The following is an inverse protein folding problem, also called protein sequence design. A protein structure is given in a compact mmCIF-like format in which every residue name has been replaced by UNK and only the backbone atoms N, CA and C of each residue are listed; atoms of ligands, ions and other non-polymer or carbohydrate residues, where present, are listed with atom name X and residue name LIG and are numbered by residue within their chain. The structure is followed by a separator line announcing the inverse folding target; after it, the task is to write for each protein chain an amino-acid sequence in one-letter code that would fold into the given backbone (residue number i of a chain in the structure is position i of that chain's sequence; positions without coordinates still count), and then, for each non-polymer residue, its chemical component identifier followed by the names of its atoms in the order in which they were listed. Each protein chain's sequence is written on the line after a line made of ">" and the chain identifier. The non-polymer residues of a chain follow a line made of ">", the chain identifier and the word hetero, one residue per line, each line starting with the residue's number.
data_IF_105345554952
#
_entry.id   IF_105345554952
#
_cell.length_a   1.000
_cell.length_b   1.000
_cell.length_c   1.000
_cell.angle_alpha   90.00
_cell.angle_beta   90.00
_cell.angle_gamma   90.00
#
_symmetry.space_group_name_H-M   'P 1'
#
loop_
_entity.id
_entity.type
_entity.pdbx_description
1 polymer ?
#
# COMPACT_ATOMS: atom_id res chain seq x y z
N UNK A 1 14.86 -3.29 20.82
CA UNK A 1 14.19 -4.56 21.27
C UNK A 1 13.86 -5.81 20.50
N UNK A 2 14.90 -6.02 18.94
CA UNK A 2 14.76 -6.28 17.92
C UNK A 2 15.16 -7.38 17.83
N UNK A 3 16.95 -7.51 18.39
CA UNK A 3 17.79 -9.15 17.82
C UNK A 3 17.48 -10.42 18.71
N UNK A 4 17.07 -10.37 19.57
CA UNK A 4 16.60 -11.60 19.96
C UNK A 4 15.30 -12.73 19.44
N UNK A 5 14.23 -12.05 19.30
CA UNK A 5 13.21 -12.18 18.38
C UNK A 5 13.45 -12.48 17.56
N UNK A 6 14.53 -11.69 16.27
CA UNK A 6 14.50 -12.09 15.07
C UNK A 6 15.68 -13.28 14.91
N UNK A 7 16.53 -13.42 16.03
CA UNK A 7 17.76 -14.54 15.96
C UNK A 7 16.49 -15.54 16.14
N UNK A 8 15.23 -15.77 17.45
CA UNK A 8 14.41 -17.11 17.32
C UNK A 8 13.86 -16.97 16.21
N UNK A 9 13.16 -15.80 14.85
CA UNK A 9 12.67 -16.32 14.01
C UNK A 9 13.33 -17.22 13.18
N UNK A 10 14.71 -16.15 12.28
CA UNK A 10 15.69 -16.92 12.02
C UNK A 10 15.63 -18.37 11.55
N UNK A 11 16.29 -18.76 12.74
CA UNK A 11 16.35 -20.32 13.19
C UNK A 11 15.25 -21.37 13.51
N UNK A 12 14.13 -20.72 13.55
CA UNK A 12 12.76 -21.43 13.74
C UNK A 12 11.80 -21.62 12.40
N UNK A 13 12.56 -21.30 11.49
CA UNK A 13 11.73 -20.49 9.99
C UNK A 13 12.57 -20.62 8.97
N UNK A 14 11.78 -21.08 7.73
CA UNK A 14 12.56 -21.30 6.34
C UNK A 14 12.81 -19.84 6.18
N UNK A 15 13.99 -19.90 5.23
CA UNK A 15 14.54 -18.45 4.75
C UNK A 15 13.76 -17.50 4.13
N UNK A 16 12.79 -18.21 3.33
CA UNK A 16 11.64 -17.66 2.83
C UNK A 16 10.30 -16.87 3.50
N UNK A 17 11.03 -17.13 4.62
CA UNK A 17 9.40 -16.45 5.74
C UNK A 17 10.56 -15.19 6.05
N UNK A 18 11.80 -14.75 5.91
CA UNK A 18 12.67 -13.89 6.75
C UNK A 18 11.90 -12.19 6.59
N UNK A 19 11.32 -11.90 5.34
CA UNK A 19 10.93 -10.86 5.36
C UNK A 19 9.64 -10.67 6.58
N UNK A 20 9.45 -11.34 6.80
CA UNK A 20 8.39 -11.20 8.22
C UNK A 20 8.99 -11.10 9.88
N UNK A 21 10.67 -10.87 9.88
CA UNK A 21 11.67 -11.21 11.22
C UNK A 21 10.87 -10.00 11.91
N UNK A 22 10.96 -9.11 11.31
CA UNK A 22 10.51 -7.93 12.05
C UNK A 22 9.27 -7.49 12.21
N UNK A 23 7.92 -7.91 11.97
CA UNK A 23 6.73 -8.25 12.35
C UNK A 23 6.37 -9.20 13.37
N UNK A 24 7.17 -10.29 13.55
CA UNK A 24 6.94 -11.67 14.66
C UNK A 24 7.81 -10.82 15.78
N UNK A 25 7.32 -11.38 17.36
CA UNK A 25 5.83 -11.94 17.67
C UNK A 25 4.88 -10.74 17.58
N UNK A 26 4.77 -9.66 17.10
CA UNK A 26 4.44 -8.61 17.56
C UNK A 26 3.18 -8.50 16.98
N UNK A 27 2.74 -8.69 15.55
CA UNK A 27 1.67 -8.82 14.52
C UNK A 27 0.98 -9.96 14.49
N UNK A 28 -0.07 -10.41 14.59
CA UNK A 28 -1.18 -11.15 14.71
C UNK A 28 -2.23 -10.79 13.57
N UNK A 29 -2.14 -11.64 12.49
CA UNK A 29 -3.41 -11.42 11.44
C UNK A 29 -4.39 -12.28 10.79
N UNK A 30 -5.67 -12.21 11.05
CA UNK A 30 -6.42 -13.25 10.26
C UNK A 30 -6.75 -12.82 8.81
N UNK A 31 -6.54 -13.74 7.87
CA UNK A 31 -6.72 -13.51 6.47
C UNK A 31 -8.19 -14.20 6.03
N UNK A 32 -8.63 -13.76 5.62
CA UNK A 32 -9.95 -14.08 4.61
C UNK A 32 -9.74 -14.93 3.69
N UNK A 33 -10.77 -16.02 3.16
CA UNK A 33 -10.71 -16.55 2.14
C UNK A 33 -10.20 -15.61 0.35
N UNK A 34 -11.18 -14.34 0.40
CA UNK A 34 -10.31 -13.60 -0.58
C UNK A 34 -9.02 -13.53 -0.40
N UNK A 35 -8.35 -13.56 0.24
CA UNK A 35 -6.96 -13.28 0.50
C UNK A 35 -6.48 -11.89 1.07
N UNK A 36 -7.61 -10.99 1.46
CA UNK A 36 -7.23 -9.86 2.14
C UNK A 36 -6.59 -10.15 3.94
N UNK A 37 -6.34 -9.23 4.31
CA UNK A 37 -6.16 -9.76 5.99
C UNK A 37 -7.05 -9.06 6.70
N UNK A 38 -8.01 -9.61 7.06
CA UNK A 38 -9.41 -9.08 7.61
C UNK A 38 -9.53 -8.40 8.86
N UNK A 39 -8.38 -8.71 9.88
CA UNK A 39 -8.06 -8.70 10.99
C UNK A 39 -6.84 -8.57 11.64
N UNK A 40 -6.15 -7.39 11.79
CA UNK A 40 -5.26 -7.31 12.35
C UNK A 40 -4.64 -6.78 13.96
N UNK A 41 -3.72 -7.49 14.39
CA UNK A 41 -3.49 -6.88 16.18
C UNK A 41 -1.84 -6.46 15.88
N UNK A 42 -1.81 -5.37 16.55
CA UNK A 42 -0.37 -5.59 16.47
C UNK A 42 0.23 -4.72 18.12
N UNK A 43 1.35 -5.47 18.75
CA UNK A 43 1.28 -5.02 20.13
C UNK A 43 0.51 -4.93 20.72
N UNK A 44 -0.38 -6.56 20.47
CA UNK A 44 -1.29 -6.82 21.85
C UNK A 44 -2.52 -5.43 21.47
N UNK A 45 -2.77 -4.80 20.35
CA UNK A 45 -4.11 -3.86 20.27
C UNK A 45 -4.53 -4.20 19.00
N UNK A 46 -6.01 -3.99 18.77
CA UNK A 46 -6.59 -4.23 17.81
C UNK A 46 -6.31 -3.03 16.41
N UNK A 47 -6.27 -3.15 15.71
CA UNK A 47 -5.64 -2.08 14.56
C UNK A 47 -6.92 -1.70 13.94
N UNK A 48 -7.96 -1.01 13.55
CA UNK A 48 -9.23 -0.82 12.94
C UNK A 48 -8.72 -0.50 11.28
N UNK A 49 -8.24 -1.51 10.54
CA UNK A 49 -8.25 -1.63 8.83
C UNK A 49 -9.76 -1.49 8.04
N UNK A 50 -9.94 -0.50 7.07
CA UNK A 50 -10.79 -0.63 5.84
C UNK A 50 -10.67 -1.72 5.58
N UNK A 51 -12.14 -2.78 4.81
CA UNK A 51 -12.21 -4.28 4.16
C UNK A 51 -11.75 -3.31 2.72
N UNK A 52 -10.86 -4.18 2.19
CA UNK A 52 -10.12 -3.96 0.70
C UNK A 52 -11.70 -4.77 0.03
N UNK A 53 -12.39 -5.39 0.68
CA UNK A 53 -13.61 -6.02 -0.55
C UNK A 53 -14.61 -4.94 -0.73
N UNK A 54 -14.68 -4.01 0.89
CA UNK A 54 -15.87 -2.98 0.82
C UNK A 54 -15.53 -2.00 -0.26
N UNK A 55 -13.68 -1.94 -0.66
CA UNK A 55 -13.48 -0.75 -1.38
C UNK A 55 -13.69 -1.16 -2.92
N UNK A 56 -14.10 -2.37 -3.60
CA UNK A 56 -14.31 -2.95 -5.08
C UNK A 56 -15.32 -2.26 -4.86
N UNK A 57 -14.90 -1.71 -6.60
CA UNK A 57 -15.65 -0.93 -7.17
C UNK A 57 -17.07 -0.12 -6.36
N UNK A 58 -16.05 0.95 -5.83
CA UNK A 58 -16.41 2.08 -4.69
C UNK A 58 -16.70 3.19 -4.72
N UNK A 59 -16.16 3.31 -5.87
CA UNK A 59 -15.46 4.82 -6.70
C UNK A 59 -16.24 4.36 -8.31
N UNK A 60 -16.45 5.89 -8.69
CA UNK A 60 -16.62 5.75 -10.15
C UNK A 60 -15.58 6.76 -10.93
N UNK A 61 -15.81 6.91 -12.15
CA UNK A 61 -15.36 8.29 -13.30
C UNK A 61 -13.84 8.58 -13.16
N UNK A 62 -13.18 9.60 -12.94
CA UNK A 62 -12.04 10.36 -13.10
C UNK A 62 -11.44 10.26 -11.49
N UNK A 63 -10.56 10.29 -11.44
CA UNK A 63 -9.16 10.47 -10.49
C UNK A 63 -7.76 11.03 -11.11
N UNK A 64 -7.72 12.09 -10.15
CA UNK A 64 -5.77 12.26 -10.42
C UNK A 64 -4.79 11.25 -9.45
N UNK A 65 -4.09 11.29 -10.19
CA UNK A 65 -3.20 10.88 -9.34
C UNK A 65 -1.69 11.12 -9.29
N UNK A 66 -1.31 11.84 -8.12
CA UNK A 66 -0.51 12.82 -8.60
C UNK A 66 0.97 12.02 -7.50
N UNK A 67 2.02 12.00 -8.34
CA UNK A 67 3.56 11.89 -7.71
C UNK A 67 4.59 12.96 -7.44
N UNK A 68 6.03 12.81 -7.60
CA UNK A 68 6.91 13.73 -7.01
C UNK A 68 8.06 14.21 -7.99
N UNK A 69 6.96 14.04 -9.19
CA UNK A 69 7.92 14.26 -10.43
C UNK A 69 7.88 16.06 -10.53
N UNK A 70 9.09 16.67 -11.29
CA UNK A 70 9.49 17.95 -11.65
C UNK A 70 8.49 19.06 -12.66
N UNK A 71 7.76 17.95 -12.95
CA UNK A 71 6.53 18.70 -13.97
C UNK A 71 5.05 19.29 -13.55
N UNK A 72 5.11 18.35 -12.05
CA UNK A 72 3.76 18.72 -11.22
C UNK A 72 4.10 19.90 -10.80
N UNK A 73 4.81 21.02 -10.58
CA UNK A 73 5.29 22.17 -10.31
C UNK A 73 4.42 23.39 -11.57
N UNK A 74 4.27 22.77 -12.77
CA UNK A 74 3.74 23.56 -14.14
C UNK A 74 2.35 23.05 -14.02
N UNK A 75 1.87 22.59 -13.58
CA UNK A 75 0.35 22.10 -13.74
C UNK A 75 -0.38 22.91 -13.00
N UNK A 76 -1.44 23.57 -13.72
CA UNK A 76 -2.45 24.63 -13.13
C UNK A 76 -3.97 23.48 -13.10
N UNK A 77 -3.56 23.11 -11.89
CA UNK A 77 -4.91 22.18 -11.25
C UNK A 77 -6.00 23.08 -11.11
N UNK A 78 -6.00 24.21 -11.39
CA UNK A 78 -7.15 25.52 -11.38
C UNK A 78 -8.41 24.43 -12.89
N UNK A 79 -7.39 24.20 -13.50
CA UNK A 79 -8.50 23.45 -14.46
C UNK A 79 -9.54 22.01 -14.37
N UNK A 80 -8.71 21.53 -13.32
CA UNK A 80 -9.85 19.94 -12.66
C UNK A 80 -10.74 20.80 -11.96
N UNK A 81 -11.67 19.96 -11.90
CA UNK A 81 -13.11 19.55 -11.41
C UNK A 81 -12.79 19.46 -10.00
N UNK A 82 -13.39 20.47 -8.97
CA UNK A 82 -13.05 20.68 -7.52
C UNK A 82 -13.58 19.09 -6.68
N UNK A 83 -14.75 18.51 -7.60
CA UNK A 83 -14.80 17.16 -6.94
C UNK A 83 -14.32 16.01 -7.42
N UNK A 84 -12.88 16.22 -8.23
CA UNK A 84 -12.32 15.00 -8.71
C UNK A 84 -11.71 14.65 -7.62
N UNK A 85 -11.10 13.53 -7.18
CA UNK A 85 -10.87 12.29 -6.08
C UNK A 85 -9.07 12.76 -6.32
N UNK A 86 -8.31 12.47 -5.53
CA UNK A 86 -7.58 12.97 -5.83
C UNK A 86 -6.05 12.11 -4.70
N UNK A 87 -5.69 10.81 -5.45
CA UNK A 87 -4.47 9.92 -5.32
C UNK A 87 -3.19 10.80 -4.66
N UNK A 88 -2.60 11.00 -3.41
CA UNK A 88 -1.25 11.13 -3.80
C UNK A 88 -0.20 9.86 -3.39
N UNK A 89 0.86 9.95 -3.74
CA UNK A 89 1.72 9.26 -3.64
C UNK A 89 3.02 10.31 -2.77
N UNK A 90 3.85 9.18 -1.90
CA UNK A 90 5.09 9.61 -1.17
C UNK A 90 4.86 10.79 -1.03
N UNK A 91 5.78 12.06 -0.88
CA UNK A 91 5.82 13.21 -1.51
C UNK A 91 4.97 14.03 -1.46
N UNK A 92 3.95 13.70 -2.89
CA UNK A 92 2.93 14.47 -3.17
C UNK A 92 2.49 15.42 -2.33
N UNK A 93 2.51 15.34 -1.11
CA UNK A 93 1.78 16.13 0.15
C UNK A 93 2.52 17.48 0.00
N UNK A 94 3.48 17.70 -1.13
CA UNK A 94 3.67 19.32 -1.09
C UNK A 94 2.75 19.56 -1.64
N UNK A 95 1.67 19.42 -2.54
CA UNK A 95 0.51 20.01 -2.97
C UNK A 95 -0.19 19.94 -2.24
N UNK A 96 -0.32 19.99 -1.17
CA UNK A 96 -1.92 19.96 0.19
C UNK A 96 -1.81 20.86 -0.05
N UNK A 97 -1.45 22.35 -0.28
CA UNK A 97 -2.08 23.50 -0.79
C UNK A 97 -2.99 24.14 -1.62
N UNK A 98 -2.57 23.41 -2.59
CA UNK A 98 -2.87 23.11 -3.98
C UNK A 98 -4.46 21.91 -4.24
N UNK A 99 -4.30 20.79 -3.57
CA UNK A 99 -4.63 20.04 -4.07
C UNK A 99 -5.46 19.07 -2.59
N UNK A 100 -6.67 19.00 -2.54
CA UNK A 100 -7.22 18.59 -1.55
C UNK A 100 -6.67 16.13 -1.44
N UNK A 101 -6.42 15.83 -0.96
CA UNK A 101 -6.12 14.47 -0.73
C UNK A 101 -7.41 13.67 -0.31
N UNK A 102 -7.84 12.96 -0.65
CA UNK A 102 -8.79 11.84 -0.35
C UNK A 102 -8.37 10.44 -0.41
N UNK A 103 -7.40 9.90 -1.29
CA UNK A 103 -6.25 8.61 -0.91
C UNK A 103 -5.42 9.06 -1.13
N UNK A 104 -4.41 8.01 -0.54
CA UNK A 104 -2.56 8.23 -0.45
C UNK A 104 -2.49 6.71 -0.07
N UNK A 105 -1.27 7.04 -1.13
CA UNK A 105 -0.73 5.68 -1.35
C UNK A 105 1.02 5.49 -0.79
N UNK A 106 1.39 5.10 0.77
CA UNK A 106 2.99 5.21 0.71
C UNK A 106 3.56 3.48 0.93
N UNK A 107 4.09 3.15 0.14
CA UNK A 107 4.83 1.39 0.28
C UNK A 107 6.93 1.53 0.70
N UNK A 108 7.37 3.15 0.40
CA UNK A 108 8.04 3.08 0.58
C UNK A 108 8.95 3.06 2.32
N UNK A 109 9.92 2.41 2.51
CA UNK A 109 9.55 2.35 4.00
C UNK A 109 10.74 3.45 4.75
N UNK A 110 11.55 3.91 4.08
CA UNK A 110 12.85 5.03 3.45
C UNK A 110 11.91 6.35 3.64
N UNK A 111 10.74 6.36 2.88
CA UNK A 111 10.52 8.00 2.71
C UNK A 111 9.60 8.08 4.49
N UNK A 112 9.09 6.85 5.20
CA UNK A 112 8.75 6.76 6.40
C UNK A 112 9.74 7.15 7.19
N UNK A 113 11.13 7.31 7.05
CA UNK A 113 11.85 7.40 8.16
C UNK A 113 12.36 8.70 7.27
N UNK A 114 12.79 8.80 6.32
CA UNK A 114 13.76 10.46 5.84
C UNK A 114 12.41 11.71 5.92
N UNK A 115 10.66 11.52 6.08
CA UNK A 115 10.35 12.65 5.95
C UNK A 115 8.99 12.42 7.02
N UNK A 116 9.53 12.67 8.17
CA UNK A 116 8.35 12.30 9.32
C UNK A 116 6.73 12.94 9.28
N UNK A 117 7.81 14.54 9.21
CA UNK A 117 6.73 15.47 9.30
C UNK A 117 5.34 15.15 8.22
N UNK A 118 5.92 14.64 7.07
CA UNK A 118 4.96 14.72 5.54
C UNK A 118 4.17 13.43 6.06
N UNK A 119 4.43 12.53 7.02
CA UNK A 119 3.69 11.53 7.68
C UNK A 119 2.81 11.42 8.58
N UNK A 120 3.51 12.51 8.94
CA UNK A 120 2.61 12.84 11.08
C UNK A 120 1.70 14.06 9.72
N UNK A 121 1.67 14.69 8.89
CA UNK A 121 0.53 15.49 8.28
C UNK A 121 -0.25 14.85 7.65
N UNK A 122 -0.29 13.26 6.90
CA UNK A 122 -0.59 12.66 6.19
C UNK A 122 -1.37 11.36 7.19
N UNK A 123 -1.05 11.22 8.49
CA UNK A 123 -1.85 10.28 8.77
C UNK A 123 -2.83 11.16 10.08
N UNK A 124 -2.80 12.21 10.24
CA UNK A 124 -3.65 13.29 11.33
C UNK A 124 -4.74 13.93 10.20
N UNK A 125 -4.88 13.37 8.88
CA UNK A 125 -6.11 13.58 7.97
C UNK A 125 -7.34 12.43 8.60
N UNK A 126 -8.42 13.25 8.51
CA UNK A 126 -9.70 12.21 8.45
C UNK A 126 -9.83 11.80 7.60
N UNK A 127 -9.88 12.49 6.31
CA UNK A 127 -10.56 12.56 5.54
C UNK A 127 -9.45 11.41 4.48
N UNK A 128 -8.23 11.41 4.40
CA UNK A 128 -7.71 10.52 3.82
C UNK A 128 -8.05 8.95 4.23
N UNK A 129 -7.76 8.01 3.12
CA UNK A 129 -8.10 6.63 2.91
C UNK A 129 -6.33 6.26 2.64
N UNK A 130 -5.61 5.77 3.78
CA UNK A 130 -4.10 5.37 3.63
C UNK A 130 -3.73 4.54 3.00
N UNK A 131 -3.26 4.03 1.98
CA UNK A 131 -3.14 2.58 1.65
C UNK A 131 -1.35 2.10 1.97
N UNK A 132 -1.26 1.06 2.55
CA UNK A 132 0.28 1.10 3.17
C UNK A 132 0.37 -0.32 3.54
N UNK A 133 1.66 -0.57 3.67
CA UNK A 133 2.25 -1.79 3.95
C UNK A 133 1.92 -2.17 5.80
N UNK A 134 1.83 -3.52 5.98
CA UNK A 134 2.00 -3.86 7.33
C UNK A 134 3.48 -3.12 8.41
N UNK A 135 4.31 -3.00 7.68
CA UNK A 135 5.47 -2.09 7.96
C UNK A 135 4.96 -0.87 7.73
N UNK A 136 4.66 0.07 6.83
CA UNK A 136 4.04 1.17 6.97
C UNK A 136 3.05 1.41 8.41
N UNK A 137 1.86 0.34 8.67
CA UNK A 137 1.26 0.53 9.56
C UNK A 137 2.02 0.12 11.18
N UNK A 138 2.75 -0.84 10.87
CA UNK A 138 3.59 -0.82 12.44
C UNK A 138 4.42 0.61 12.45
N UNK A 139 5.30 1.09 11.57
CA UNK A 139 6.13 2.70 11.64
C UNK A 139 4.88 3.76 12.13
N UNK A 140 3.75 3.77 11.76
CA UNK A 140 2.49 4.61 11.82
C UNK A 140 2.46 4.73 13.34
N UNK A 141 2.10 3.64 13.74
CA UNK A 141 1.55 3.28 15.43
C UNK A 141 3.05 3.95 16.19
N UNK A 142 3.91 2.80 15.96
CA UNK A 142 4.84 3.52 16.83
C UNK A 142 5.46 4.78 16.97
N UNK A 143 5.55 5.53 16.14
CA UNK A 143 5.73 6.86 16.19
C UNK A 143 4.70 8.08 16.42
N UNK A 144 3.49 8.02 15.44
CA UNK A 144 2.58 8.09 15.03
C UNK A 144 1.24 8.19 15.75
N UNK A 145 0.97 7.17 16.77
CA UNK A 145 -0.50 6.69 17.11
C UNK A 145 -1.00 7.35 17.73
N UNK A 146 -0.55 8.40 17.97
CA UNK A 146 -1.16 9.66 18.91
C UNK A 146 -2.36 10.76 17.72
N UNK A 147 -1.40 10.73 17.08
CA UNK A 147 -1.76 11.75 15.87
C UNK A 147 -2.72 10.85 14.88
N UNK A 148 -3.03 9.68 14.61
CA UNK A 148 -3.66 8.83 13.73
C UNK A 148 -5.04 9.25 13.66
N UNK A 149 -5.70 9.82 12.83
CA UNK A 149 -6.91 9.90 12.38
C UNK A 149 -7.18 9.60 10.91
N UNK A 150 -6.48 9.35 10.06
CA UNK A 150 -6.70 8.92 8.85
C UNK A 150 -7.26 7.11 8.90
N UNK A 151 -8.12 6.77 7.80
CA UNK A 151 -8.55 5.66 7.82
C UNK A 151 -7.08 4.64 7.18
N UNK A 152 -6.60 3.82 7.42
CA UNK A 152 -5.76 2.26 7.08
C UNK A 152 -6.46 1.35 5.96
N UNK A 153 -6.00 1.29 5.17
CA UNK A 153 -5.72 -0.02 4.05
C UNK A 153 -4.72 -0.84 3.98
N UNK A 154 -4.54 -1.93 4.65
CA UNK A 154 -3.92 -2.71 4.22
C UNK A 154 -3.56 -3.76 3.12
N UNK A 155 -2.36 -3.10 2.17
CA UNK A 155 -1.86 -3.76 1.50
C UNK A 155 -0.54 -4.48 1.28
N UNK A 156 -0.73 -5.99 0.49
CA UNK A 156 -0.08 -6.80 0.53
C UNK A 156 1.06 -6.80 -0.64
N UNK A 157 2.44 -6.68 -0.71
CA UNK A 157 3.48 -6.91 -2.01
C UNK A 157 2.90 -8.70 -2.26
N UNK A 158 2.54 -8.90 -3.68
CA UNK A 158 2.27 -9.96 -4.04
C UNK A 158 3.56 -11.21 -3.43
N UNK A 159 4.87 -10.50 -3.30
CA UNK A 159 6.01 -11.60 -3.35
C UNK A 159 6.29 -11.59 -2.10
N UNK A 160 5.75 -10.57 -1.32
CA UNK A 160 6.05 -10.80 0.51
C UNK A 160 5.31 -10.29 1.34
N UNK A 161 4.20 -11.68 1.06
CA UNK A 161 2.83 -11.41 1.82
C UNK A 161 2.89 -12.17 3.35
N UNK A 162 2.53 -11.24 4.17
CA UNK A 162 2.91 -11.73 5.76
C UNK A 162 2.48 -13.10 5.86
N UNK A 163 3.26 -13.57 6.46
CA UNK A 163 3.79 -15.00 6.98
C UNK A 163 3.68 -16.02 6.01
N UNK A 164 3.49 -16.03 4.97
CA UNK A 164 4.01 -16.70 3.54
C UNK A 164 5.07 -16.38 3.11
N UNK A 165 5.74 -17.89 2.14
CA UNK A 165 7.10 -17.56 1.84
C UNK A 165 6.95 -16.88 0.94
N UNK A 166 8.44 -15.71 0.72
CA UNK A 166 8.49 -15.21 -0.64
C UNK A 166 8.42 -15.99 -1.98
N UNK A 167 7.78 -15.13 -3.21
CA UNK A 167 8.16 -15.44 -4.15
C UNK A 167 8.82 -14.42 -5.20
N UNK A 168 10.00 -15.40 -5.34
CA UNK A 168 11.20 -14.40 -5.89
C UNK A 168 10.73 -14.19 -7.56
N UNK A 169 10.70 -13.27 -7.70
CA UNK A 169 10.58 -12.44 -9.41
C UNK A 169 10.17 -13.42 -10.46
N UNK A 170 11.20 -14.20 -10.91
CA UNK A 170 11.55 -15.25 -11.63
C UNK A 170 10.38 -16.44 -11.60
N UNK A 171 9.94 -16.72 -10.66
CA UNK A 171 8.53 -17.37 -10.13
C UNK A 171 7.19 -16.88 -10.17
N UNK A 172 7.28 -15.44 -10.49
CA UNK A 172 6.02 -14.71 -10.42
C UNK A 172 4.63 -15.46 -11.25
N UNK A 173 5.22 -15.16 -12.35
CA UNK A 173 4.47 -16.11 -13.21
C UNK A 173 4.32 -17.16 -13.32
N UNK A 174 4.60 -18.11 -12.63
CA UNK A 174 4.68 -19.62 -12.38
C UNK A 174 3.55 -20.00 -11.41
N UNK A 175 3.99 -18.75 -10.10
CA UNK A 175 3.36 -18.98 -9.20
C UNK A 175 1.86 -18.40 -9.40
N UNK A 176 1.79 -17.33 -10.01
CA UNK A 176 0.12 -16.72 -10.16
C UNK A 176 -0.59 -16.96 -11.60
N UNK A 177 -0.10 -17.69 -12.47
CA UNK A 177 -0.52 -17.91 -13.53
C UNK A 177 -1.84 -18.56 -14.11
N UNK A 178 -2.18 -19.11 -13.23
CA UNK A 178 -3.84 -19.67 -12.84
C UNK A 178 -4.54 -18.79 -11.88
N UNK A 179 -4.08 -17.79 -11.46
CA UNK A 179 -4.67 -16.78 -10.91
C UNK A 179 -5.38 -15.47 -12.20
N UNK A 180 -7.13 -15.89 -12.52
CA UNK A 180 -7.47 -14.59 -13.68
C UNK A 180 -7.34 -13.31 -13.04
N UNK A 181 -7.16 -12.70 -11.91
CA UNK A 181 -6.93 -11.51 -11.33
C UNK A 181 -5.46 -10.91 -11.60
N UNK A 182 -4.60 -11.91 -12.48
CA UNK A 182 -3.05 -11.39 -12.33
C UNK A 182 -2.83 -11.40 -14.19
N UNK A 183 -2.32 -10.49 -14.37
CA UNK A 183 -2.22 -9.68 -15.93
C UNK A 183 -0.58 -9.72 -15.93
N UNK A 184 -0.14 -10.64 -16.38
CA UNK A 184 1.77 -10.46 -16.44
C UNK A 184 1.70 -10.01 -18.13
N UNK A 185 2.80 -8.89 -18.11
CA UNK A 185 3.66 -9.08 -19.50
C UNK A 185 3.98 -9.60 -20.30
N UNK A 186 3.30 -9.72 -21.70
CA UNK A 186 3.95 -10.85 -22.23
C UNK A 186 5.67 -10.91 -22.34
N UNK A 187 6.17 -10.36 -23.14
CA UNK A 187 7.83 -10.34 -22.70
C UNK A 187 8.69 -10.04 -21.41
N UNK A 188 7.86 -9.52 -20.39
CA UNK A 188 8.59 -9.35 -18.87
C UNK A 188 7.70 -10.22 -18.16
N UNK A 189 7.79 -11.46 -17.80
CA UNK A 189 6.84 -12.36 -17.03
C UNK A 189 7.42 -11.87 -15.29
N UNK A 190 8.08 -11.35 -14.84
CA UNK A 190 8.14 -11.01 -14.31
C UNK A 190 7.44 -9.91 -13.71
N UNK A 191 6.97 -8.84 -14.69
CA UNK A 191 5.93 -7.48 -14.48
C UNK A 191 4.61 -8.23 -14.46
N UNK A 192 4.11 -8.30 -13.41
CA UNK A 192 2.44 -8.38 -13.25
C UNK A 192 1.78 -7.14 -12.52
N UNK A 193 0.78 -7.15 -13.15
CA UNK A 193 -0.70 -5.83 -12.66
C UNK A 193 -2.10 -6.92 -12.67
N UNK A 194 -1.96 -6.67 -10.60
CA UNK A 194 -2.84 -7.49 -10.13
C UNK A 194 -4.32 -6.38 -10.09
N UNK A 195 -5.79 -6.94 -10.62
CA UNK A 195 -7.15 -6.42 -10.31
C UNK A 195 -7.68 -7.06 -9.55
N UNK A 196 -6.81 -7.68 -8.73
CA UNK A 196 -7.34 -8.09 -7.51
C UNK A 196 -6.72 -7.54 -5.95
N UNK A 197 -6.43 -6.60 -5.48
CA UNK A 197 -5.65 -6.53 -4.54
C UNK A 197 -6.07 -7.09 -3.21
N UNK A 198 -6.57 -7.73 -2.93
CA UNK A 198 -6.98 -8.44 -1.66
C UNK A 198 -5.82 -9.91 -1.96
N UNK A 199 -5.23 -10.05 -3.59
CA UNK A 199 -4.39 -11.32 -3.81
C UNK A 199 -2.94 -10.44 -3.60
N UNK A 200 -2.27 -9.60 -3.53
CA UNK A 200 -1.47 -8.36 -3.44
C UNK A 200 -1.42 -8.03 -4.63
N UNK A 201 -0.12 -6.69 -4.46
CA UNK A 201 -0.32 -6.28 -5.47
C UNK A 201 1.24 -5.88 -5.75
N UNK A 202 1.98 -6.16 -7.34
CA UNK A 202 3.34 -6.14 -7.68
C UNK A 202 3.56 -4.52 -7.69
N UNK A 203 4.91 -5.05 -7.60
CA UNK A 203 6.06 -3.67 -7.73
C UNK A 203 6.82 -3.76 -9.25
N UNK A 204 6.64 -2.72 -9.92
CA UNK A 204 7.61 -2.54 -10.94
C UNK A 204 8.68 -1.27 -11.11
N UNK A 205 9.13 -0.90 -9.99
CA UNK A 205 10.18 -0.21 -9.29
C UNK A 205 9.20 0.85 -9.40
N UNK A 206 8.08 1.58 -9.17
CA UNK A 206 7.68 2.38 -8.51
C UNK A 206 6.01 2.50 -8.09
N UNK A 207 6.17 3.45 -6.94
CA UNK A 207 4.71 3.96 -6.31
C UNK A 207 3.60 3.95 -6.93
N UNK A 208 3.98 4.78 -8.04
CA UNK A 208 3.02 5.16 -9.00
C UNK A 208 1.90 3.94 -9.60
N UNK A 209 2.61 2.28 -9.95
CA UNK A 209 2.64 1.16 -10.17
C UNK A 209 1.41 0.69 -9.36
N UNK A 210 1.69 0.69 -8.01
CA UNK A 210 0.64 0.25 -6.96
C UNK A 210 -0.18 1.18 -6.83
N UNK A 211 -0.29 2.21 -7.07
CA UNK A 211 -1.27 2.85 -7.18
C UNK A 211 -2.37 2.95 -8.29
N UNK A 212 -1.96 2.60 -9.36
CA UNK A 212 -2.36 2.26 -10.12
C UNK A 212 -3.67 1.12 -10.39
N UNK A 213 -2.87 -0.02 -9.83
CA UNK A 213 -3.38 -1.00 -8.91
C UNK A 213 -4.80 -1.22 -8.03
N UNK A 214 -4.53 0.19 -7.09
CA UNK A 214 -5.30 0.30 -6.12
C UNK A 214 -6.67 1.12 -7.09
N UNK A 215 -6.16 1.81 -7.71
CA UNK A 215 -7.42 2.82 -8.37
C UNK A 215 -8.39 1.97 -9.06
N UNK A 216 -7.36 1.16 -10.09
CA UNK A 216 -8.36 -0.15 -10.50
C UNK A 216 -9.57 -0.74 -9.95
N UNK A 217 -8.87 -1.52 -8.75
CA UNK A 217 -9.64 -1.74 -7.79
C UNK A 217 -10.66 -1.17 -7.55
N UNK A 218 -10.31 0.01 -7.05
CA UNK A 218 -11.80 0.79 -6.42
C UNK A 218 -12.36 1.50 -7.21
N UNK A 219 -12.37 1.02 -9.03
CA UNK A 219 -13.33 0.99 -9.73
C UNK A 219 -13.95 2.45 -10.55
N UNK A 220 -12.23 3.44 -10.64
CA UNK A 220 -12.31 4.33 -11.62
C UNK A 220 -11.71 4.09 -12.93
N UNK A 221 -12.46 4.72 -13.87
CA UNK A 221 -13.03 4.52 -15.33
C UNK A 221 -11.46 5.35 -15.99
N UNK A 222 -11.21 6.43 -15.47
CA UNK A 222 -9.98 7.15 -16.30
C UNK A 222 -8.92 7.62 -14.73
N UNK A 223 -7.95 7.80 -15.35
CA UNK A 223 -7.12 7.79 -14.18
C UNK A 223 -6.07 8.98 -15.00
N UNK A 224 -5.87 10.02 -14.46
CA UNK A 224 -5.36 11.21 -15.25
C UNK A 224 -3.83 11.52 -13.98
N UNK A 225 -2.41 11.42 -14.56
CA UNK A 225 -1.02 10.77 -14.31
C UNK A 225 -0.47 12.09 -13.98
N UNK A 226 -0.07 12.73 -13.21
CA UNK A 226 1.10 14.15 -13.02
C UNK A 226 2.29 13.84 -12.26
#
# INVERSE_FOLDING_TARGET
>A
MGSLFKQIYRYTRPRAYRHNENLWPFTRITRAPSGEISALRYKGKTVPLVSLSALKNSMQGEVLLTATGPSTRNIDFSLLSKTIPVMGVNGAWHLADRLHFSLYTIVDMEFFDKKPDIIRAIVSQPDILLFTTMHGIAKILDRYGDALRCRLALIEDGCYKIYQPKVASEAIKRTYQQNAAMCFHPQRPDICFSTDIRQGIFDAGTVVYWALQILAWLGFNTILVS
#
